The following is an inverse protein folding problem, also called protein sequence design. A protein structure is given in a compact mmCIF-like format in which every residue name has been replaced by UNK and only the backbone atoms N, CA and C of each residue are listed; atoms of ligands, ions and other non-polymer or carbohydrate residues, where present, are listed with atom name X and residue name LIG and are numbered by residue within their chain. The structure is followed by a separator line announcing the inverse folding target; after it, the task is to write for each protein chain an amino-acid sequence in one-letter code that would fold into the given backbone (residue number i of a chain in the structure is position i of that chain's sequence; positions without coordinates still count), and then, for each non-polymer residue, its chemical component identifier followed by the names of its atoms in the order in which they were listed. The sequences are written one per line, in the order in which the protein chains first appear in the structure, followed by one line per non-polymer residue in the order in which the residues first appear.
data_IF_308148062378
#
_entry.id   IF_308148062378
#
_cell.length_a   1.000
_cell.length_b   1.000
_cell.length_c   1.000
_cell.angle_alpha   90.00
_cell.angle_beta   90.00
_cell.angle_gamma   90.00
#
_symmetry.space_group_name_H-M   'P 1'
#
loop_
_entity.id
_entity.type
_entity.pdbx_description
1 polymer ?
#
# COMPACT_ATOMS: atom_id res chain seq x y z
N UNK A 1 -27.30 -9.19 -76.91
CA UNK A 1 -28.17 -8.62 -75.76
C UNK A 1 -28.10 -10.26 -74.98
N UNK A 2 -27.78 -10.71 -74.17
CA UNK A 2 -27.88 -11.65 -73.30
C UNK A 2 -27.50 -11.16 -71.26
N UNK A 3 -28.74 -11.34 -71.55
CA UNK A 3 -29.91 -11.18 -70.10
C UNK A 3 -29.26 -11.99 -68.99
N UNK A 4 -28.42 -11.93 -67.58
CA UNK A 4 -28.21 -12.34 -67.06
C UNK A 4 -28.66 -12.48 -65.45
N UNK A 5 -29.67 -13.63 -65.57
CA UNK A 5 -30.50 -13.90 -63.95
C UNK A 5 -29.52 -14.63 -63.15
N UNK A 6 -29.53 -13.63 -62.23
CA UNK A 6 -28.97 -13.62 -60.85
C UNK A 6 -29.85 -14.45 -59.87
N UNK A 7 -29.38 -15.67 -59.68
CA UNK A 7 -30.33 -16.35 -58.41
C UNK A 7 -29.90 -16.06 -57.21
N UNK A 8 -30.70 -15.23 -56.30
CA UNK A 8 -30.69 -15.43 -55.20
C UNK A 8 -31.47 -16.61 -54.06
N UNK A 9 -30.05 -17.57 -53.46
CA UNK A 9 -30.22 -18.74 -52.78
C UNK A 9 -30.46 -18.14 -51.37
N UNK A 10 -31.65 -18.15 -50.79
CA UNK A 10 -32.25 -17.70 -49.29
C UNK A 10 -31.38 -18.66 -48.30
N UNK A 11 -31.16 -18.88 -47.13
CA UNK A 11 -30.66 -19.83 -46.35
C UNK A 11 -31.58 -19.47 -45.28
N UNK A 12 -32.46 -20.48 -45.22
CA UNK A 12 -33.36 -20.60 -44.43
C UNK A 12 -33.21 -21.41 -43.29
N UNK A 13 -33.15 -20.42 -42.38
CA UNK A 13 -32.30 -20.71 -40.80
C UNK A 13 -33.69 -21.50 -40.20
N UNK A 14 -33.22 -22.19 -39.47
CA UNK A 14 -34.48 -22.83 -38.82
C UNK A 14 -34.60 -22.26 -37.88
N UNK A 15 -36.19 -22.48 -36.79
CA UNK A 15 -36.02 -21.85 -35.22
C UNK A 15 -35.29 -22.67 -34.22
N UNK A 16 -35.03 -21.82 -33.96
CA UNK A 16 -33.97 -22.42 -32.35
C UNK A 16 -34.97 -22.93 -31.55
N UNK A 17 -35.28 -23.83 -31.13
CA UNK A 17 -36.07 -24.21 -29.85
C UNK A 17 -35.77 -23.56 -28.55
N UNK A 18 -36.97 -22.36 -28.60
CA UNK A 18 -36.57 -21.99 -26.75
C UNK A 18 -36.91 -22.95 -25.87
N UNK A 19 -35.67 -23.07 -25.18
CA UNK A 19 -35.66 -23.93 -23.92
C UNK A 19 -36.55 -22.74 -22.70
N UNK A 20 -37.66 -23.70 -22.15
CA UNK A 20 -38.66 -23.23 -21.37
C UNK A 20 -37.79 -22.98 -20.12
N UNK A 21 -37.02 -21.73 -19.88
CA UNK A 21 -36.35 -22.00 -18.49
C UNK A 21 -37.86 -21.47 -17.61
N UNK A 22 -37.86 -22.47 -16.70
CA UNK A 22 -38.70 -21.99 -15.53
C UNK A 22 -38.27 -20.71 -14.83
N UNK A 23 -39.03 -19.90 -14.36
CA UNK A 23 -38.82 -18.85 -13.66
C UNK A 23 -38.05 -19.34 -11.95
N UNK A 24 -36.81 -19.00 -11.83
CA UNK A 24 -36.35 -19.33 -10.43
C UNK A 24 -36.88 -18.29 -10.01
N UNK A 25 -37.87 -18.33 -8.62
CA UNK A 25 -38.48 -17.97 -7.59
C UNK A 25 -37.18 -17.42 -7.08
N UNK A 26 -37.02 -15.89 -7.07
CA UNK A 26 -36.20 -14.99 -6.59
C UNK A 26 -36.71 -15.30 -4.62
N UNK A 27 -35.46 -15.40 -3.91
CA UNK A 27 -35.92 -15.34 -2.65
C UNK A 27 -36.13 -14.06 -2.22
N UNK A 28 -37.05 -14.12 -1.89
CA UNK A 28 -37.96 -12.48 -0.83
C UNK A 28 -36.85 -12.38 -0.20
N UNK A 29 -36.22 -11.06 -0.47
CA UNK A 29 -35.08 -10.56 0.25
C UNK A 29 -35.96 -9.09 0.82
N UNK A 30 -35.84 -9.43 2.43
CA UNK A 30 -35.55 -8.06 3.04
C UNK A 30 -35.60 -6.76 2.22
N UNK A 31 -35.98 -5.57 1.84
CA UNK A 31 -35.97 -4.36 1.54
C UNK A 31 -34.80 -3.50 1.83
N UNK A 32 -33.98 -4.11 1.34
CA UNK A 32 -32.59 -3.31 1.48
C UNK A 32 -32.36 -2.90 -0.14
N UNK A 33 -32.79 -1.83 -0.61
CA UNK A 33 -32.01 -1.49 -1.82
C UNK A 33 -30.94 -1.54 -2.03
N UNK A 34 -31.00 -2.43 -3.07
CA UNK A 34 -29.59 -3.45 -3.28
C UNK A 34 -28.74 -2.15 -3.87
N UNK A 35 -27.45 -1.59 -3.82
CA UNK A 35 -26.82 -0.22 -4.55
C UNK A 35 -26.63 -0.89 -6.38
N UNK A 36 -27.43 -0.57 -6.73
CA UNK A 36 -26.99 -0.63 -8.59
C UNK A 36 -25.70 -0.34 -9.24
N UNK A 37 -24.74 0.51 -8.49
CA UNK A 37 -23.32 0.58 -8.70
C UNK A 37 -22.59 -0.93 -8.09
N UNK A 38 -22.92 -1.47 -6.95
CA UNK A 38 -22.47 -2.85 -6.57
C UNK A 38 -23.00 -3.89 -7.31
N UNK A 39 -23.93 -4.11 -7.40
CA UNK A 39 -24.61 -4.80 -8.32
C UNK A 39 -23.87 -5.54 -10.06
N UNK A 40 -23.96 -3.64 -10.80
CA UNK A 40 -22.97 -3.77 -11.84
C UNK A 40 -21.54 -4.13 -11.63
N UNK A 41 -20.98 -3.83 -10.67
CA UNK A 41 -19.57 -4.58 -10.25
C UNK A 41 -19.31 -5.71 -9.71
N UNK A 42 -21.02 -6.36 -9.53
CA UNK A 42 -20.56 -7.65 -9.40
C UNK A 42 -21.10 -8.95 -10.55
N UNK A 43 -21.42 -7.87 -11.35
CA UNK A 43 -21.84 -8.36 -13.04
C UNK A 43 -20.44 -8.25 -14.05
N UNK A 44 -19.60 -7.09 -13.74
CA UNK A 44 -18.17 -6.76 -14.52
C UNK A 44 -17.02 -7.67 -13.44
N UNK A 45 -17.85 -8.37 -11.92
CA UNK A 45 -16.36 -8.84 -11.66
C UNK A 45 -16.34 -10.53 -12.26
N UNK A 46 -17.58 -10.41 -12.75
CA UNK A 46 -18.15 -12.22 -13.08
C UNK A 46 -16.94 -12.50 -14.06
N UNK A 47 -17.27 -11.61 -15.10
CA UNK A 47 -16.54 -11.88 -16.34
C UNK A 47 -15.14 -11.64 -16.30
N UNK A 48 -14.28 -11.45 -14.95
CA UNK A 48 -12.61 -10.93 -14.94
C UNK A 48 -11.82 -12.42 -14.99
N UNK A 49 -10.85 -12.66 -16.48
CA UNK A 49 -10.37 -13.28 -16.67
C UNK A 49 -9.35 -14.21 -16.00
N UNK A 50 -9.13 -13.83 -14.19
CA UNK A 50 -8.12 -13.88 -13.03
C UNK A 50 -6.97 -14.73 -13.40
N UNK A 51 -6.35 -13.97 -14.84
CA UNK A 51 -5.05 -14.10 -15.26
C UNK A 51 -5.17 -13.40 -16.37
N UNK A 52 -3.70 -13.81 -17.41
CA UNK A 52 -3.42 -13.56 -18.85
C UNK A 52 -2.63 -12.41 -18.47
N UNK A 53 -3.32 -11.02 -19.35
CA UNK A 53 -2.81 -10.02 -19.54
C UNK A 53 -2.16 -9.60 -17.92
N UNK A 54 -3.42 -10.00 -16.91
CA UNK A 54 -3.52 -9.06 -16.07
C UNK A 54 -2.14 -9.75 -15.05
N UNK A 55 -1.58 -10.61 -15.47
CA UNK A 55 0.24 -10.79 -14.96
C UNK A 55 0.71 -9.80 -15.10
N UNK A 56 0.66 -9.45 -16.59
CA UNK A 56 1.96 -8.24 -17.00
C UNK A 56 1.53 -6.99 -16.24
N UNK A 57 0.25 -6.71 -16.35
CA UNK A 57 0.02 -5.53 -15.08
C UNK A 57 0.63 -5.63 -13.64
N UNK A 58 0.53 -6.96 -13.28
CA UNK A 58 0.68 -7.19 -11.53
C UNK A 58 2.46 -7.41 -11.17
N UNK A 59 3.26 -7.38 -12.71
CA UNK A 59 4.81 -7.35 -12.98
C UNK A 59 4.73 -5.77 -13.00
N UNK A 60 4.43 -5.40 -13.91
CA UNK A 60 4.60 -3.62 -14.05
C UNK A 60 4.23 -3.26 -12.32
N UNK A 61 2.97 -2.96 -12.09
CA UNK A 61 2.88 -2.56 -10.81
C UNK A 61 3.54 -2.76 -9.77
N UNK A 62 4.30 -4.25 -9.75
CA UNK A 62 5.23 -4.73 -8.91
C UNK A 62 6.44 -3.79 -9.04
N UNK A 63 6.88 -3.46 -10.03
CA UNK A 63 8.35 -2.67 -10.33
C UNK A 63 7.34 -1.31 -9.86
N UNK A 64 6.41 -0.64 -10.00
CA UNK A 64 6.10 0.50 -9.35
C UNK A 64 6.18 0.53 -8.12
N UNK A 65 5.92 -0.25 -7.21
CA UNK A 65 5.84 -0.56 -6.09
C UNK A 65 7.25 -0.69 -5.44
N UNK A 66 8.17 -1.07 -6.03
CA UNK A 66 9.54 -1.25 -6.12
C UNK A 66 10.41 0.03 -6.00
N UNK A 67 9.95 0.72 -6.25
CA UNK A 67 10.51 2.07 -7.02
C UNK A 67 10.11 3.25 -5.67
N UNK A 68 8.45 3.16 -5.94
CA UNK A 68 7.87 4.15 -4.71
C UNK A 68 8.29 3.92 -3.31
N UNK A 69 8.17 2.49 -2.79
CA UNK A 69 8.04 2.29 -1.50
C UNK A 69 9.50 1.28 -1.16
N UNK A 70 10.24 1.42 -1.92
CA UNK A 70 11.83 0.98 -1.87
C UNK A 70 12.24 1.94 -1.87
N UNK A 71 11.98 3.42 -2.72
CA UNK A 71 12.83 4.63 -2.23
C UNK A 71 12.54 5.04 -1.03
N UNK A 72 11.27 4.79 -0.53
CA UNK A 72 10.73 5.60 0.92
C UNK A 72 11.51 4.52 2.18
N UNK A 73 11.65 3.50 1.92
CA UNK A 73 12.60 2.48 2.95
C UNK A 73 13.94 2.80 2.84
N UNK A 74 14.55 2.79 1.89
CA UNK A 74 15.41 3.32 2.13
C UNK A 74 15.81 4.21 2.36
N UNK A 75 15.30 5.38 2.41
CA UNK A 75 15.71 7.01 2.87
C UNK A 75 17.00 7.14 3.75
N UNK A 76 16.47 6.38 5.20
CA UNK A 76 17.79 6.31 6.37
C UNK A 76 19.11 6.05 6.23
N UNK A 77 18.95 5.38 5.06
CA UNK A 77 20.04 4.99 4.69
C UNK A 77 20.95 6.84 4.25
N UNK A 78 20.03 7.60 3.46
CA UNK A 78 20.87 8.62 2.97
C UNK A 78 20.69 10.00 3.97
N UNK A 79 19.82 9.49 4.41
CA UNK A 79 19.57 10.56 5.98
C UNK A 79 21.02 10.17 6.49
N UNK A 80 21.39 9.42 7.31
CA UNK A 80 22.26 9.14 7.25
C UNK A 80 23.64 9.65 7.49
N UNK A 81 23.63 9.41 6.16
CA UNK A 81 25.26 10.10 5.28
C UNK A 81 25.51 11.45 5.13
N UNK A 82 23.78 12.41 5.36
CA UNK A 82 23.73 13.18 5.37
C UNK A 82 24.28 14.20 6.82
N UNK A 83 23.66 13.55 7.41
CA UNK A 83 23.64 14.11 9.11
C UNK A 83 24.89 13.96 9.75
N UNK A 84 26.16 12.62 9.01
CA UNK A 84 27.00 13.12 8.90
C UNK A 84 28.18 13.83 8.66
N UNK A 85 27.42 14.15 7.51
CA UNK A 85 27.91 15.05 6.71
C UNK A 85 28.09 16.70 6.94
N UNK A 86 27.11 16.63 7.89
CA UNK A 86 26.44 18.02 8.78
C UNK A 86 25.57 18.58 8.37
N UNK A 87 24.69 18.21 7.39
CA UNK A 87 23.85 19.38 6.50
C UNK A 87 23.24 19.69 7.61
N UNK A 88 22.43 18.70 8.59
CA UNK A 88 21.31 19.40 9.25
C UNK A 88 21.18 18.22 10.76
N UNK A 89 20.17 18.34 11.34
CA UNK A 89 19.85 17.67 12.68
C UNK A 89 18.64 16.21 11.68
N UNK A 90 19.35 15.09 12.91
CA UNK A 90 18.37 13.90 12.24
C UNK A 90 17.26 14.18 12.19
N UNK A 91 15.83 15.20 13.08
CA UNK A 91 14.78 15.57 13.02
C UNK A 91 14.30 16.15 12.17
N UNK A 92 15.28 17.38 11.47
CA UNK A 92 15.01 18.00 10.50
C UNK A 92 14.67 16.92 8.98
N UNK A 93 15.45 16.09 9.05
CA UNK A 93 16.14 15.33 7.65
C UNK A 93 14.91 14.31 8.19
N UNK A 94 14.63 13.69 9.12
CA UNK A 94 13.65 12.62 9.16
C UNK A 94 12.04 13.48 8.86
N UNK A 95 11.87 14.34 8.95
CA UNK A 95 10.96 15.18 8.10
C UNK A 95 10.56 15.30 6.69
N UNK A 96 11.91 15.71 5.85
CA UNK A 96 12.05 15.53 4.68
C UNK A 96 11.39 14.03 4.14
N UNK A 97 12.21 12.90 4.31
CA UNK A 97 11.74 11.66 4.43
C UNK A 97 10.23 11.44 4.67
N UNK A 98 9.86 11.51 5.61
CA UNK A 98 8.30 11.92 6.08
C UNK A 98 7.33 12.31 5.54
N UNK A 99 7.52 13.61 4.62
CA UNK A 99 7.11 14.59 3.44
C UNK A 99 6.50 13.70 2.38
N UNK A 100 7.23 13.00 2.02
CA UNK A 100 7.10 12.15 0.81
C UNK A 100 5.32 11.06 1.03
N UNK A 101 5.90 10.05 2.05
CA UNK A 101 4.81 9.33 2.46
C UNK A 101 3.66 10.13 2.43
N UNK A 102 3.71 10.97 3.62
CA UNK A 102 2.39 12.48 4.09
C UNK A 102 1.63 12.51 2.94
N UNK A 103 2.71 13.05 1.63
CA UNK A 103 1.82 13.51 0.56
C UNK A 103 1.05 12.99 -0.35
N UNK A 104 1.76 11.35 -0.48
CA UNK A 104 1.46 10.55 -1.15
C UNK A 104 -0.27 10.02 -0.49
N UNK A 105 -0.56 10.16 0.52
CA UNK A 105 -1.70 10.19 1.12
C UNK A 105 -2.50 11.47 1.11
N UNK A 106 -1.89 12.58 1.45
CA UNK A 106 -2.69 13.96 1.54
C UNK A 106 -3.57 14.34 0.44
N UNK A 107 -2.94 13.75 -0.47
CA UNK A 107 -3.42 14.16 -2.19
C UNK A 107 -3.87 13.01 -2.99
N UNK A 108 -4.51 11.97 -2.22
CA UNK A 108 -4.89 10.50 -2.72
C UNK A 108 -6.07 10.49 -3.51
N UNK A 109 -6.84 11.52 -2.93
CA UNK A 109 -8.21 11.81 -3.76
C UNK A 109 -7.76 12.65 -5.13
N UNK A 110 -6.64 13.74 -5.22
CA UNK A 110 -6.83 14.30 -6.32
C UNK A 110 -5.90 13.11 -7.60
N UNK A 111 -5.07 12.37 -6.49
CA UNK A 111 -4.20 11.24 -7.48
C UNK A 111 -5.11 10.29 -8.28
N UNK A 112 -6.71 10.03 -7.35
CA UNK A 112 -7.12 9.06 -8.03
C UNK A 112 -8.22 9.91 -9.54
N UNK A 113 -8.90 11.17 -9.20
CA UNK A 113 -9.19 11.68 -10.26
C UNK A 113 -8.10 11.63 -11.34
N UNK A 114 -6.69 12.23 -11.29
CA UNK A 114 -5.77 12.21 -12.49
C UNK A 114 -5.94 11.07 -12.77
N UNK A 115 -6.08 9.62 -11.90
CA UNK A 115 -6.25 8.69 -13.18
C UNK A 115 -7.32 8.15 -13.67
N UNK A 116 -8.23 8.60 -13.75
CA UNK A 116 -9.43 8.76 -14.30
C UNK A 116 -9.56 9.36 -15.41
N UNK A 117 -8.62 10.50 -15.22
CA UNK A 117 -8.57 11.66 -16.25
C UNK A 117 -8.11 11.05 -17.47
N UNK A 118 -6.67 10.70 -17.35
CA UNK A 118 -5.57 10.37 -18.07
C UNK A 118 -5.21 9.19 -18.30
N UNK A 119 -6.10 7.83 -17.44
CA UNK A 119 -5.69 6.34 -17.57
C UNK A 119 -4.69 5.84 -16.47
N UNK A 120 -4.55 4.78 -16.17
CA UNK A 120 -3.55 3.80 -15.58
C UNK A 120 -2.21 4.01 -16.08
N UNK A 121 -2.15 4.19 -17.14
CA UNK A 121 -1.10 4.11 -17.87
C UNK A 121 -0.13 5.07 -17.87
N UNK A 122 -1.13 6.48 -18.49
CA UNK A 122 -0.19 7.96 -18.24
C UNK A 122 0.18 8.19 -16.85
N UNK A 123 -0.89 7.89 -15.93
CA UNK A 123 -0.92 8.26 -14.24
C UNK A 123 0.39 7.58 -13.70
N UNK A 124 0.84 6.26 -14.21
CA UNK A 124 2.10 5.23 -13.94
C UNK A 124 3.23 5.88 -14.42
N UNK A 125 3.17 6.54 -15.82
CA UNK A 125 4.53 6.78 -16.36
C UNK A 125 4.72 8.84 -15.58
N UNK A 126 3.86 9.22 -15.51
CA UNK A 126 3.84 10.65 -14.74
C UNK A 126 4.32 10.30 -13.41
N UNK A 127 3.86 9.32 -12.37
CA UNK A 127 4.35 9.28 -11.23
C UNK A 127 5.87 8.52 -11.32
N UNK A 128 6.12 7.85 -12.01
CA UNK A 128 7.42 7.50 -12.00
C UNK A 128 8.34 8.35 -12.98
N UNK A 129 8.06 9.14 -13.86
CA UNK A 129 8.97 9.89 -13.94
C UNK A 129 8.91 11.64 -13.11
N UNK A 130 8.17 11.89 -12.16
CA UNK A 130 8.29 12.56 -10.80
C UNK A 130 8.71 11.89 -10.05
N UNK A 131 8.77 10.98 -9.93
CA UNK A 131 9.94 10.04 -8.70
C UNK A 131 11.38 10.31 -9.55
N UNK A 132 11.84 9.96 -10.50
CA UNK A 132 13.17 9.70 -10.81
C UNK A 132 13.79 11.28 -11.18
N UNK A 133 12.81 12.02 -11.26
CA UNK A 133 13.25 13.20 -11.43
C UNK A 133 13.26 14.34 -10.09
N UNK A 134 12.68 14.04 -9.16
CA UNK A 134 12.93 14.78 -8.14
C UNK A 134 14.28 13.55 -7.22
N UNK A 135 14.08 12.29 -7.62
CA UNK A 135 15.54 11.95 -7.03
C UNK A 135 16.52 12.50 -7.58
N UNK A 136 16.79 12.97 -9.20
CA UNK A 136 17.99 13.38 -9.99
C UNK A 136 17.94 14.95 -9.84
N UNK A 137 16.85 15.74 -8.87
CA UNK A 137 17.07 17.27 -8.70
C UNK A 137 17.69 17.19 -7.78
N UNK A 138 17.23 16.61 -6.36
CA UNK A 138 17.91 16.22 -5.00
C UNK A 138 18.79 15.65 -4.85
N UNK A 139 19.93 15.35 -6.29
CA UNK A 139 21.35 15.47 -6.57
C UNK A 139 22.02 16.53 -6.69
N UNK A 140 21.63 17.71 -6.66
CA UNK A 140 21.71 19.46 -6.61
C UNK A 140 21.86 19.71 -5.61
N UNK A 141 20.54 19.10 -4.89
CA UNK A 141 20.03 19.98 -3.34
C UNK A 141 20.76 19.40 -2.66
N UNK A 142 21.88 18.36 -2.31
CA UNK A 142 22.33 17.49 -1.50
C UNK A 142 22.68 18.48 -0.45
N UNK A 143 23.24 19.81 -0.74
CA UNK A 143 24.00 20.60 0.38
C UNK A 143 22.99 21.64 1.01
N UNK A 144 21.38 21.63 0.73
CA UNK A 144 20.19 22.66 0.75
C UNK A 144 19.07 21.88 1.43
N UNK A 145 19.06 22.30 2.64
CA UNK A 145 17.71 21.60 3.36
C UNK A 145 16.23 21.74 2.83
N UNK A 146 16.08 23.30 2.31
CA UNK A 146 15.12 23.51 1.78
C UNK A 146 14.94 23.19 0.39
N UNK A 147 16.25 22.54 -0.25
CA UNK A 147 15.78 21.90 -1.35
C UNK A 147 15.32 20.29 -1.62
N UNK A 148 16.09 20.06 -0.32
CA UNK A 148 15.71 18.49 0.03
C UNK A 148 13.99 18.36 0.57
N UNK A 149 13.43 19.49 0.75
CA UNK A 149 12.43 19.31 0.84
C UNK A 149 11.16 19.44 0.12
N UNK A 150 11.93 20.41 -1.07
CA UNK A 150 10.94 20.25 -2.36
C UNK A 150 10.86 19.02 -3.13
N UNK A 151 12.72 18.75 -3.19
CA UNK A 151 12.56 17.51 -4.09
C UNK A 151 12.32 16.32 -3.32
N UNK A 152 12.77 15.91 -2.44
CA UNK A 152 12.28 14.43 -1.77
C UNK A 152 11.43 14.36 -1.38
N UNK A 153 10.94 15.90 -0.31
CA UNK A 153 9.17 15.82 0.44
C UNK A 153 8.41 16.18 -0.67
N UNK A 154 8.37 17.12 -1.37
CA UNK A 154 6.90 17.71 -2.33
C UNK A 154 6.98 17.05 -3.65
N UNK A 155 7.96 16.91 -4.71
CA UNK A 155 7.83 16.14 -5.90
C UNK A 155 8.14 14.93 -5.95
N UNK A 156 8.68 14.02 -5.05
CA UNK A 156 8.83 12.35 -4.99
C UNK A 156 7.52 12.35 -3.91
N UNK A 157 6.75 12.98 -3.26
CA UNK A 157 5.69 12.56 -2.46
C UNK A 157 4.04 12.69 -3.94
N UNK A 158 4.09 13.84 -4.55
CA UNK A 158 3.69 13.64 -5.51
C UNK A 158 3.20 12.25 -6.80
N UNK A 159 4.74 12.01 -7.10
CA UNK A 159 5.01 11.19 -7.55
C UNK A 159 4.57 9.41 -7.03
N UNK A 160 5.32 9.40 -5.60
CA UNK A 160 4.56 8.59 -5.05
C UNK A 160 3.23 8.21 -5.20
N UNK A 161 2.15 9.56 -4.68
CA UNK A 161 0.99 9.33 -4.62
C UNK A 161 0.45 9.08 -5.92
N UNK A 162 0.74 9.48 -7.05
CA UNK A 162 0.24 9.06 -8.74
C UNK A 162 0.72 7.55 -8.93
N UNK A 163 1.73 6.79 -8.04
CA UNK A 163 2.56 5.77 -8.36
C UNK A 163 1.79 4.24 -7.83
N UNK A 164 1.45 5.05 -6.62
CA UNK A 164 0.21 3.87 -5.49
C UNK A 164 -1.04 4.24 -5.51
N UNK A 165 -2.12 4.76 -6.31
CA UNK A 165 -3.00 4.97 -6.69
C UNK A 165 -3.07 3.89 -7.80
N UNK A 166 -2.38 3.97 -8.82
CA UNK A 166 -2.09 3.08 -10.34
C UNK A 166 -1.80 1.52 -9.51
N UNK A 167 -1.27 1.13 -8.56
CA UNK A 167 -0.64 0.11 -7.79
C UNK A 167 -1.62 -0.65 -7.24
N UNK A 168 -2.48 0.19 -6.67
CA UNK A 168 -3.71 -0.10 -5.70
C UNK A 168 -4.58 -0.99 -6.07
N UNK A 169 -5.14 -0.05 -7.15
CA UNK A 169 -6.36 -0.16 -8.26
C UNK A 169 -6.00 -1.10 -9.81
N UNK A 170 -4.72 -1.06 -10.03
CA UNK A 170 -4.88 -1.72 -11.18
C UNK A 170 -4.71 -3.40 -11.10
N UNK A 171 -4.56 -4.22 -10.29
CA UNK A 171 -5.32 -5.35 -10.71
C UNK A 171 -6.63 -5.59 -10.39
N UNK A 172 -7.16 -5.13 -9.30
CA UNK A 172 -8.47 -5.39 -9.40
C UNK A 172 -9.71 -5.49 -10.46
N UNK A 173 -9.21 -4.73 -11.78
CA UNK A 173 -9.47 -4.96 -12.80
C UNK A 173 -9.05 -6.08 -13.63
N UNK A 174 -8.06 -7.01 -13.19
CA UNK A 174 -7.70 -8.43 -13.61
C UNK A 174 -8.39 -9.46 -12.84
N UNK A 175 -8.22 -8.99 -11.85
CA UNK A 175 -8.61 -10.36 -11.12
C UNK A 175 -9.64 -10.28 -9.62
N UNK A 176 -10.45 -11.21 -9.72
CA UNK A 176 -11.21 -11.46 -8.64
C UNK A 176 -11.37 -12.07 -7.84
N UNK A 177 -10.79 -13.58 -8.37
CA UNK A 177 -10.56 -14.84 -7.04
C UNK A 177 -8.86 -14.70 -7.11
N UNK A 178 -8.69 -14.20 -7.00
CA UNK A 178 -7.12 -14.50 -7.14
C UNK A 178 -6.47 -12.63 -6.63
N UNK A 179 -7.40 -11.86 -6.09
CA UNK A 179 -7.12 -10.38 -6.14
C UNK A 179 -6.39 -10.24 -5.14
N UNK A 180 -6.40 -10.70 -4.27
CA UNK A 180 -5.27 -10.80 -2.73
C UNK A 180 -4.16 -11.13 -3.02
N UNK A 181 -3.59 -12.32 -3.75
CA UNK A 181 -2.28 -12.45 -4.48
C UNK A 181 -1.93 -12.08 -5.67
N UNK A 182 -2.69 -11.25 -6.23
CA UNK A 182 -1.88 -9.80 -7.10
C UNK A 182 -1.56 -9.17 -6.66
N UNK A 183 -2.26 -8.17 -5.56
CA UNK A 183 -1.95 -7.06 -4.58
C UNK A 183 -1.05 -7.76 -3.63
N UNK A 184 -0.74 -8.86 -3.01
CA UNK A 184 0.58 -9.14 -2.45
C UNK A 184 1.55 -9.07 -3.44
N UNK A 185 1.75 -10.13 -4.57
CA UNK A 185 2.73 -9.75 -5.08
C UNK A 185 3.54 -8.10 -5.56
N UNK A 186 2.22 -7.53 -5.76
CA UNK A 186 2.67 -6.21 -6.50
C UNK A 186 3.31 -5.05 -5.42
N UNK A 187 3.05 -5.70 -3.83
CA UNK A 187 3.48 -4.70 -2.25
C UNK A 187 4.77 -5.15 -2.55
N UNK A 188 4.79 -6.85 -2.76
CA UNK A 188 5.78 -7.55 -1.79
C UNK A 188 7.74 -7.04 -2.92
N UNK A 189 7.02 -6.31 -4.51
CA UNK A 189 8.00 -5.33 -5.03
C UNK A 189 8.75 -4.74 -4.22
N UNK A 190 7.60 -3.53 -3.56
CA UNK A 190 8.41 -2.64 -2.79
C UNK A 190 8.74 -3.13 -1.41
N UNK A 191 8.71 -4.05 -0.72
CA UNK A 191 9.36 -4.53 0.34
C UNK A 191 11.34 -5.75 -0.04
N UNK A 192 10.88 -5.73 -1.40
CA UNK A 192 12.01 -6.13 -1.91
C UNK A 192 13.14 -5.09 -2.28
N UNK A 193 12.39 -3.96 -2.63
CA UNK A 193 13.04 -3.14 -3.37
C UNK A 193 13.80 -2.31 -2.64
N UNK A 194 13.30 -2.19 -1.48
CA UNK A 194 14.13 -1.36 -0.24
C UNK A 194 14.51 -2.33 0.69
N UNK A 195 14.93 -3.48 0.23
CA UNK A 195 16.02 -4.43 0.80
C UNK A 195 17.17 -4.30 -0.37
N UNK A 196 16.63 -4.85 -1.60
CA UNK A 196 17.85 -4.43 -2.39
C UNK A 196 18.43 -3.24 -2.50
N UNK A 197 17.62 -1.81 -2.38
CA UNK A 197 18.13 -0.56 -2.22
C UNK A 197 19.18 -0.05 -1.16
N UNK A 198 18.47 -0.61 0.55
CA UNK A 198 19.47 -0.17 1.20
C UNK A 198 20.86 -1.16 1.26
N UNK A 199 20.74 -2.47 0.23
CA UNK A 199 22.18 -2.44 0.22
C UNK A 199 22.63 -2.00 -0.34
N UNK A 200 22.61 -1.43 -1.60
CA UNK A 200 23.23 -1.16 -2.62
C UNK A 200 24.20 0.52 -1.86
N UNK A 201 22.66 1.04 -2.00
CA UNK A 201 23.21 2.42 -1.42
C UNK A 201 24.23 3.16 -0.10
N UNK A 202 24.46 2.18 0.69
CA UNK A 202 25.38 2.22 1.50
C UNK A 202 27.16 2.02 1.00
N UNK A 203 27.46 1.10 0.35
CA UNK A 203 28.67 0.95 -0.42
C UNK A 203 28.65 1.99 -1.53
N UNK A 204 27.59 2.54 -2.48
CA UNK A 204 27.66 3.75 -3.61
C UNK A 204 27.70 4.72 -2.75
N UNK A 205 27.03 5.33 -1.55
CA UNK A 205 27.70 6.45 -0.98
C UNK A 205 28.78 6.70 -0.46
N UNK A 206 29.49 5.92 0.41
CA UNK A 206 30.75 5.68 0.74
C UNK A 206 31.96 5.63 -0.75
N UNK A 207 31.99 5.12 -1.47
CA UNK A 207 32.77 5.55 -2.93
C UNK A 207 32.31 6.63 -3.75
N UNK A 208 31.14 7.10 -3.80
CA UNK A 208 30.57 7.94 -4.70
C UNK A 208 29.98 9.42 -4.16
N UNK A 209 29.67 9.11 -2.82
CA UNK A 209 28.53 10.37 -1.93
C UNK A 209 27.35 9.99 -2.28
N UNK A 210 26.90 11.46 -1.21
CA UNK A 210 25.11 11.09 -1.38
C UNK A 210 24.87 11.56 -2.78
N UNK A 211 25.22 12.41 -3.57
CA UNK A 211 25.02 12.98 -4.39
C UNK A 211 24.58 11.88 -5.54
N UNK A 212 25.12 11.17 -5.93
CA UNK A 212 25.67 9.99 -7.19
C UNK A 212 24.56 8.97 -6.53
N UNK A 213 24.34 8.39 -5.40
CA UNK A 213 23.00 7.60 -4.51
C UNK A 213 21.80 8.12 -5.61
N UNK A 214 21.72 9.53 -5.66
CA UNK A 214 20.45 10.08 -5.78
C UNK A 214 19.96 10.31 -7.66
N UNK A 215 21.43 10.10 -8.24
CA UNK A 215 21.55 9.87 -9.46
C UNK A 215 20.98 8.78 -9.97
N UNK A 216 21.93 7.75 -9.26
CA UNK A 216 21.72 6.22 -9.69
C UNK A 216 19.85 6.07 -9.36
N UNK A 217 19.76 6.80 -8.20
CA UNK A 217 18.45 5.90 -7.75
C UNK A 217 17.39 6.73 -9.35
N UNK A 218 17.35 8.01 -9.26
CA UNK A 218 16.52 8.82 -10.11
C UNK A 218 16.35 8.28 -11.81
N UNK A 219 18.01 7.46 -12.22
CA UNK A 219 18.50 7.00 -13.66
C UNK A 219 17.70 5.72 -13.30
N UNK A 220 18.11 5.01 -12.52
CA UNK A 220 16.90 3.14 -12.61
C UNK A 220 15.58 3.41 -12.72
N UNK A 221 14.86 4.36 -11.61
CA UNK A 221 13.58 4.19 -11.68
C UNK A 221 13.40 4.67 -12.94
N UNK A 222 13.61 6.12 -14.03
CA UNK A 222 13.39 6.28 -14.67
C UNK A 222 13.45 5.24 -16.12
N UNK A 223 14.88 4.62 -16.17
CA UNK A 223 15.08 3.50 -17.22
C UNK A 223 14.57 1.93 -16.60
N UNK A 224 14.09 1.93 -15.52
CA UNK A 224 13.39 0.88 -15.67
C UNK A 224 11.65 1.02 -15.28
N UNK A 225 11.30 1.77 -14.83
CA UNK A 225 9.95 2.22 -13.89
C UNK A 225 9.07 2.61 -15.46
N UNK A 226 9.74 3.49 -16.04
CA UNK A 226 8.60 3.74 -17.62
C UNK A 226 8.42 2.77 -18.67
N UNK A 227 9.41 1.85 -18.99
CA UNK A 227 8.88 0.84 -19.80
C UNK A 227 8.05 0.26 -18.89
N UNK A 228 8.13 -0.15 -17.76
CA UNK A 228 6.86 -1.06 -16.70
C UNK A 228 5.84 -0.41 -16.90
N UNK A 229 5.84 0.84 -16.62
CA UNK A 229 4.53 1.83 -17.01
C UNK A 229 4.05 1.86 -18.15
N UNK A 230 4.57 1.57 -19.02
CA UNK A 230 4.24 1.22 -20.78
C UNK A 230 3.37 0.22 -21.12
N UNK A 231 3.33 -0.68 -20.21
CA UNK A 231 2.91 -1.92 -20.05
C UNK A 231 1.80 -2.10 -19.20
N UNK A 232 1.43 -0.71 -18.32
CA UNK A 232 0.05 -0.94 -17.94
C UNK A 232 -1.15 -0.84 -18.68
N UNK A 233 -2.40 -1.60 -18.51
CA UNK A 233 -3.52 -1.53 -19.92
C UNK A 233 -4.61 -1.01 -18.79
N UNK A 234 -5.32 -0.24 -19.20
CA UNK A 234 -7.19 -0.56 -18.46
C UNK A 234 -7.65 -1.20 -19.09
N UNK A 235 -8.21 -2.32 -18.60
CA UNK A 235 -9.63 -3.45 -18.95
C UNK A 235 -10.91 -2.72 -18.70
N UNK A 236 -11.37 -1.78 -18.02
CA UNK A 236 -12.57 -1.22 -18.12
C UNK A 236 -12.26 0.14 -17.63
N UNK A 237 -12.97 1.15 -18.61
CA UNK A 237 -12.83 2.65 -19.04
C UNK A 237 -13.73 3.16 -17.66
N UNK A 238 -13.73 2.81 -16.64
CA UNK A 238 -14.33 3.71 -15.69
C UNK A 238 -13.96 5.23 -15.29
N UNK A 239 -15.18 6.09 -16.33
CA UNK A 239 -14.24 7.54 -16.19
C UNK A 239 -15.64 8.63 -15.88
N UNK A 240 -16.82 7.65 -15.23
CA UNK A 240 -17.77 8.28 -14.78
C UNK A 240 -17.72 8.34 -13.33
N UNK A 241 -17.90 9.61 -12.88
CA UNK A 241 -17.54 9.72 -11.09
C UNK A 241 -17.14 10.82 -10.79
N UNK A 242 -17.80 11.50 -9.37
CA UNK A 242 -17.57 12.42 -8.70
C UNK A 242 -16.05 12.24 -8.50
N UNK A 243 -15.60 13.65 -7.67
CA UNK A 243 -14.23 14.10 -7.06
C UNK A 243 -13.92 13.23 -5.97
N UNK A 244 -15.55 12.90 -5.00
CA UNK A 244 -15.73 12.19 -4.02
C UNK A 244 -17.04 11.81 -4.21
N UNK A 245 -17.43 10.69 -3.37
CA UNK A 245 -18.29 9.86 -3.36
C UNK A 245 -18.77 9.84 -2.09
N UNK A 246 -19.47 11.25 -1.71
CA UNK A 246 -19.98 11.36 -0.37
C UNK A 246 -21.03 10.20 0.37
N UNK A 247 -21.65 9.70 -0.73
CA UNK A 247 -22.75 8.83 -0.13
C UNK A 247 -22.27 7.17 0.08
N UNK A 248 -20.38 7.24 0.20
CA UNK A 248 -19.93 6.11 0.94
C UNK A 248 -19.93 6.74 2.62
N UNK A 249 -19.74 7.33 2.27
CA UNK A 249 -19.95 7.85 4.06
C UNK A 249 -21.60 7.11 4.74
N UNK A 250 -22.60 7.08 4.13
CA UNK A 250 -23.45 6.78 4.22
C UNK A 250 -23.91 5.32 4.61
N UNK A 251 -22.46 4.37 4.35
CA UNK A 251 -22.38 3.26 4.46
C UNK A 251 -21.55 3.09 6.03
N UNK A 252 -21.70 2.96 6.73
CA UNK A 252 -20.97 2.50 8.48
C UNK A 252 -19.99 1.55 8.00
N UNK A 253 -20.27 0.19 7.00
CA UNK A 253 -18.99 -0.40 6.33
C UNK A 253 -17.50 0.60 5.54
N UNK A 254 -18.02 1.54 5.03
CA UNK A 254 -17.06 2.42 4.30
C UNK A 254 -16.24 2.94 5.66
N UNK A 255 -16.97 3.60 6.66
CA UNK A 255 -17.15 4.80 8.29
C UNK A 255 -15.67 3.87 8.24
N UNK A 256 -16.57 2.66 9.12
CA UNK A 256 -15.29 1.66 9.85
C UNK A 256 -14.35 1.24 9.42
N UNK A 257 -14.17 1.01 7.54
CA UNK A 257 -12.82 1.09 6.68
C UNK A 257 -11.70 2.03 6.92
N UNK A 258 -12.74 3.05 6.91
CA UNK A 258 -12.01 5.15 6.75
C UNK A 258 -11.82 4.93 8.39
N UNK A 259 -11.80 4.68 8.97
CA UNK A 259 -11.46 4.78 10.60
C UNK A 259 -10.71 3.87 10.66
N UNK A 260 -10.42 2.30 10.42
CA UNK A 260 -9.83 1.47 10.68
C UNK A 260 -8.11 1.93 9.67
N UNK A 261 -8.55 2.29 8.34
CA UNK A 261 -7.15 3.04 8.04
C UNK A 261 -6.30 3.81 8.39
N UNK A 262 -7.43 5.18 9.03
CA UNK A 262 -7.03 6.26 9.78
C UNK A 262 -5.79 5.84 10.86
N UNK A 263 -6.61 5.29 11.89
CA UNK A 263 -5.98 4.72 12.95
C UNK A 263 -4.73 3.58 12.99
N UNK A 264 -5.01 2.52 12.11
CA UNK A 264 -4.09 1.80 11.71
C UNK A 264 -2.65 2.05 11.15
N UNK A 265 -2.69 3.48 10.64
CA UNK A 265 -1.38 4.00 9.61
C UNK A 265 -0.50 4.29 10.95
N UNK A 266 -1.25 4.92 12.04
CA UNK A 266 -0.07 5.73 13.33
C UNK A 266 1.07 4.38 13.83
N UNK A 267 0.54 2.96 14.20
CA UNK A 267 1.49 2.40 14.33
C UNK A 267 2.45 1.44 12.86
N UNK A 268 2.15 1.69 12.39
CA UNK A 268 3.30 1.37 10.94
C UNK A 268 4.51 1.80 11.25
N UNK A 269 5.01 3.22 11.17
CA UNK A 269 6.08 3.22 11.15
C UNK A 269 6.74 3.46 12.71
N UNK A 270 5.93 3.10 13.64
CA UNK A 270 7.02 2.90 15.27
C UNK A 270 7.94 1.89 15.09
N UNK A 271 7.45 0.77 14.83
CA UNK A 271 8.56 -0.50 15.09
C UNK A 271 9.64 0.10 13.86
N UNK A 272 9.96 0.00 12.38
CA UNK A 272 10.96 0.29 11.98
C UNK A 272 11.56 1.38 12.67
N UNK A 273 11.59 2.51 12.67
CA UNK A 273 12.00 3.69 13.61
C UNK A 273 12.47 3.72 14.85
N UNK A 274 11.96 2.74 15.47
CA UNK A 274 12.24 2.39 16.85
C UNK A 274 13.36 0.77 17.06
N UNK A 275 13.20 0.33 16.52
CA UNK A 275 13.84 -0.62 16.64
C UNK A 275 15.39 -0.96 16.71
N UNK A 276 16.20 0.08 16.31
CA UNK A 276 17.52 0.42 16.13
C UNK A 276 17.96 0.72 16.99
N UNK A 277 17.18 1.95 17.63
CA UNK A 277 17.33 3.01 19.15
C UNK A 277 16.99 1.72 20.21
N UNK A 278 15.70 1.13 20.51
CA UNK A 278 15.40 0.17 21.38
C UNK A 278 16.48 -0.96 21.02
N UNK A 279 17.39 -1.50 20.07
CA UNK A 279 18.36 -2.34 20.39
C UNK A 279 19.28 -2.39 20.98
N UNK A 280 19.74 -0.68 20.96
CA UNK A 280 20.56 0.16 21.31
C UNK A 280 20.64 -0.04 23.02
N UNK A 281 19.20 0.29 23.05
CA UNK A 281 19.08 0.71 24.79
C UNK A 281 19.04 -0.50 25.43
N UNK A 282 19.11 -1.65 24.76
CA UNK A 282 18.96 -2.68 25.30
C UNK A 282 20.75 -3.40 24.92
N UNK A 283 21.52 -2.55 24.85
CA UNK A 283 23.20 -2.93 25.04
C UNK A 283 23.49 -3.52 23.56
N UNK A 284 22.50 -3.85 22.03
CA UNK A 284 22.58 -4.65 21.31
C UNK A 284 23.33 -3.43 20.21
N UNK A 285 24.65 -3.87 19.37
CA UNK A 285 25.40 -2.97 18.40
C UNK A 285 24.29 -2.64 17.32
N UNK A 286 24.90 -1.37 17.06
CA UNK A 286 23.88 -1.00 16.05
C UNK A 286 23.72 -1.50 14.83
N UNK A 287 25.49 -1.98 14.25
CA UNK A 287 24.84 -3.56 13.72
C UNK A 287 23.91 -4.08 13.80
N UNK A 288 23.47 -5.08 14.70
CA UNK A 288 22.19 -5.84 15.00
C UNK A 288 21.10 -4.91 14.68
N UNK A 289 20.87 -3.98 15.38
CA UNK A 289 19.76 -3.16 14.85
C UNK A 289 19.41 -2.64 13.76
N UNK A 290 20.47 -2.65 12.62
CA UNK A 290 20.22 -2.42 11.58
C UNK A 290 20.08 -3.76 10.76
N UNK A 291 20.50 -4.88 11.37
CA UNK A 291 20.39 -6.08 10.94
C UNK A 291 19.11 -6.59 11.28
N UNK A 292 17.98 -6.06 12.63
CA UNK A 292 16.75 -6.04 12.78
C UNK A 292 15.35 -5.47 11.84
N UNK A 293 16.22 -4.56 11.82
CA UNK A 293 15.68 -3.67 10.72
C UNK A 293 14.99 -4.65 9.08
N UNK A 294 16.46 -4.38 8.59
CA UNK A 294 16.43 -5.23 7.91
C UNK A 294 15.39 -6.89 7.38
N UNK A 295 15.63 -7.25 8.53
CA UNK A 295 15.03 -9.00 8.89
C UNK A 295 13.70 -8.22 9.06
N UNK A 296 13.05 -6.95 9.79
CA UNK A 296 11.25 -6.51 9.96
C UNK A 296 10.95 -6.11 8.26
N UNK A 297 12.20 -5.80 7.45
CA UNK A 297 11.42 -5.10 6.14
C UNK A 297 11.34 -6.42 4.92
N UNK A 298 11.69 -7.31 5.21
CA UNK A 298 12.11 -8.73 4.32
C UNK A 298 11.39 -9.62 4.77
N UNK A 299 10.65 -9.45 6.13
CA UNK A 299 9.49 -10.19 6.49
C UNK A 299 8.19 -9.50 6.32
N UNK A 300 8.49 -8.17 6.02
CA UNK A 300 7.05 -7.60 5.37
C UNK A 300 7.39 -7.64 3.83
N UNK A 301 8.08 -8.22 3.51
CA UNK A 301 7.49 -8.52 2.01
C UNK A 301 6.80 -10.01 1.73
N UNK A 302 7.29 -10.41 2.54
CA UNK A 302 7.05 -11.98 2.71
C UNK A 302 5.48 -12.10 3.20
N UNK A 303 5.47 -11.09 4.21
CA UNK A 303 3.74 -10.77 4.50
C UNK A 303 3.16 -10.17 4.07
N UNK A 304 3.41 -9.34 2.77
CA UNK A 304 2.53 -9.44 1.51
C UNK A 304 2.17 -10.08 0.48
N UNK A 305 2.93 -10.97 0.40
CA UNK A 305 2.38 -12.18 -0.36
C UNK A 305 1.65 -13.59 0.62
N UNK A 306 1.89 -13.49 1.50
CA UNK A 306 0.79 -14.59 2.48
C UNK A 306 -0.20 -13.70 2.77
N UNK A 307 -0.11 -12.81 3.25
CA UNK A 307 -1.51 -11.99 3.74
C UNK A 307 -2.33 -12.13 2.39
N UNK A 308 -1.77 -11.69 1.07
CA UNK A 308 -2.76 -11.96 0.26
C UNK A 308 -3.56 -12.99 -0.72
N UNK A 309 -2.31 -14.35 -0.44
CA UNK A 309 -2.98 -15.91 -0.24
C UNK A 309 -3.89 -15.41 0.84
N UNK A 310 -3.60 -15.26 2.06
CA UNK A 310 -4.84 -15.74 2.96
C UNK A 310 -6.28 -14.68 2.77
N UNK A 311 -6.18 -13.64 2.30
CA UNK A 311 -7.37 -12.41 1.67
C UNK A 311 -8.06 -13.99 0.33
N UNK A 312 -7.30 -14.06 -0.55
CA UNK A 312 -8.22 -15.36 -1.49
C UNK A 312 -8.65 -16.64 -0.87
N UNK A 313 -8.11 -17.24 0.73
CA UNK A 313 -8.63 -18.34 1.09
C UNK A 313 -9.57 -17.91 2.45
N UNK A 314 -9.49 -17.08 2.88
CA UNK A 314 -10.33 -17.05 4.50
C UNK A 314 -10.97 -15.53 4.00
N UNK A 315 -10.69 -14.41 3.04
CA UNK A 315 -11.52 -13.57 2.96
C UNK A 315 -10.97 -12.62 3.36
N UNK A 316 -10.86 -11.41 3.09
CA UNK A 316 -10.08 -10.01 2.95
C UNK A 316 -10.41 -9.13 4.01
N UNK A 317 -11.44 -9.38 4.83
CA UNK A 317 -11.40 -8.91 5.71
C UNK A 317 -10.88 -9.46 7.08
N UNK A 318 -10.98 -10.81 6.92
CA UNK A 318 -9.97 -12.19 8.11
C UNK A 318 -9.00 -11.41 8.40
N UNK A 319 -8.66 -11.52 6.55
CA UNK A 319 -7.07 -11.28 6.28
C UNK A 319 -6.58 -10.62 7.24
N UNK A 320 -7.11 -9.24 7.18
CA UNK A 320 -6.91 -7.69 7.61
C UNK A 320 -6.85 -7.43 8.81
N UNK A 321 -8.34 -8.37 9.47
CA UNK A 321 -8.25 -8.28 11.19
C UNK A 321 -7.33 -9.05 11.73
N UNK A 322 -6.76 -10.44 10.93
CA UNK A 322 -5.72 -10.76 11.38
C UNK A 322 -4.02 -10.28 11.44
N UNK A 323 -4.06 -9.70 10.31
CA UNK A 323 -2.77 -8.44 10.08
C UNK A 323 -2.60 -7.61 11.46
N UNK A 324 -3.91 -6.86 11.52
CA UNK A 324 -3.95 -6.31 12.42
C UNK A 324 -3.59 -6.18 13.68
N UNK A 325 -4.55 -7.58 14.17
CA UNK A 325 -4.28 -8.31 15.37
C UNK A 325 -2.99 -9.17 15.96
N UNK A 326 -2.46 -9.54 14.49
CA UNK A 326 -0.84 -9.52 14.70
C UNK A 326 0.10 -8.38 15.46
N UNK A 327 -0.30 -7.35 14.62
CA UNK A 327 0.27 -6.11 14.20
C UNK A 327 0.46 -5.84 16.05
N UNK A 328 -1.07 -6.23 16.77
CA UNK A 328 -1.18 -5.33 18.00
C UNK A 328 -0.37 -6.24 19.02
N UNK A 329 -1.13 -7.61 19.06
CA UNK A 329 -0.23 -8.36 19.82
C UNK A 329 1.14 -8.58 20.10
N UNK A 330 2.10 -8.47 18.82
CA UNK A 330 3.20 -7.97 18.56
C UNK A 330 3.69 -7.11 19.82
N UNK A 331 2.87 -5.52 19.46
CA UNK A 331 4.18 -4.80 20.34
C UNK A 331 3.35 -4.72 21.41
N UNK A 332 2.22 -4.76 22.51
CA UNK A 332 1.57 -5.13 23.36
C UNK A 332 1.84 -6.09 24.17
N UNK A 333 2.18 -7.78 23.55
CA UNK A 333 2.74 -8.37 24.17
C UNK A 333 4.46 -8.78 23.80
N UNK A 334 4.66 -9.05 23.12
CA UNK A 334 6.05 -9.51 22.73
C UNK A 334 7.05 -8.25 22.53
N UNK A 335 7.12 -7.14 21.96
CA UNK A 335 7.61 -5.88 21.98
C UNK A 335 8.34 -5.63 23.46
N UNK A 336 7.67 -5.13 24.68
CA UNK A 336 7.68 -4.88 26.02
C UNK A 336 9.13 -5.91 27.05
N UNK A 337 8.35 -7.20 26.68
CA UNK A 337 9.43 -8.23 27.02
C UNK A 337 10.38 -8.40 26.24
N UNK A 338 11.05 -7.80 25.65
CA UNK A 338 11.90 -8.00 24.51
C UNK A 338 13.35 -7.55 25.09
N UNK A 339 13.73 -8.20 25.87
CA UNK A 339 15.12 -7.28 26.62
C UNK A 339 16.64 -7.99 26.01
N UNK A 340 16.46 -8.85 24.82
CA UNK A 340 17.84 -9.53 24.74
C UNK A 340 17.23 -9.92 23.14
N UNK A 341 18.30 -10.30 22.14
CA UNK A 341 18.32 -10.52 20.86
C UNK A 341 17.59 -10.99 20.14
N UNK A 342 17.14 -12.42 20.65
CA UNK A 342 16.21 -13.46 20.37
C UNK A 342 14.45 -13.04 20.47
N UNK A 343 14.08 -12.46 21.64
CA UNK A 343 12.94 -12.12 21.42
C UNK A 343 12.58 -10.92 20.27
N UNK A 344 13.65 -10.24 20.43
CA UNK A 344 13.52 -8.31 19.69
C UNK A 344 13.45 -9.30 18.32
N UNK A 345 14.08 -10.47 18.06
CA UNK A 345 14.06 -11.07 16.52
C UNK A 345 12.65 -11.37 16.13
N UNK A 346 11.99 -12.49 16.80
CA UNK A 346 10.70 -12.51 16.76
C UNK A 346 9.97 -11.62 16.45
N UNK A 347 10.00 -10.29 17.75
CA UNK A 347 9.14 -9.28 17.31
C UNK A 347 9.29 -8.82 16.11
N UNK A 348 10.36 -8.67 15.31
CA UNK A 348 10.94 -7.96 14.25
C UNK A 348 10.11 -8.57 12.85
N UNK A 349 10.57 -9.93 13.05
CA UNK A 349 9.68 -10.88 12.22
C UNK A 349 8.37 -10.43 12.16
N UNK A 350 7.47 -10.92 13.05
CA UNK A 350 6.19 -11.13 13.22
C UNK A 350 5.61 -9.71 12.95
N UNK A 351 6.24 -8.68 13.44
CA UNK A 351 5.72 -7.30 13.42
C UNK A 351 5.85 -6.72 12.12
N UNK A 352 7.02 -7.68 11.01
CA UNK A 352 7.14 -6.92 10.08
C UNK A 352 5.99 -7.66 9.20
N UNK A 353 6.35 -8.72 9.32
CA UNK A 353 4.65 -10.09 8.15
C UNK A 353 3.60 -8.91 8.41
N UNK A 354 3.30 -9.11 9.84
CA UNK A 354 1.87 -8.55 9.86
C UNK A 354 2.06 -6.69 9.13
N UNK A 355 2.91 -6.37 9.60
CA UNK A 355 2.85 -4.42 8.91
C UNK A 355 2.82 -5.00 6.97
N UNK A 356 3.28 -5.54 6.56
CA UNK A 356 3.13 -5.76 4.87
C UNK A 356 1.69 -6.30 4.90
N UNK A 357 1.52 -7.33 5.47
CA UNK A 357 -0.25 -7.43 5.51
C UNK A 357 -1.04 -6.49 5.38
N UNK A 358 -1.16 -5.27 6.39
CA UNK A 358 -2.05 -4.01 5.82
C UNK A 358 -2.61 -3.42 4.50
N UNK A 359 -0.97 -3.28 4.42
CA UNK A 359 -0.58 -2.76 2.76
C UNK A 359 -1.46 -3.73 1.56
N UNK A 360 -1.08 -5.18 1.67
CA UNK A 360 -1.29 -5.72 0.52
C UNK A 360 -2.90 -6.28 0.60
N UNK A 361 -3.54 -6.16 2.02
CA UNK A 361 -5.19 -6.49 2.07
C UNK A 361 -5.73 -5.31 1.51
N UNK A 362 -5.33 -4.37 2.65
CA UNK A 362 -6.32 -3.15 2.54
C UNK A 362 -6.77 -2.87 0.82
N UNK A 363 -6.53 -2.89 -0.28
CA UNK A 363 -6.83 -2.61 -1.63
C UNK A 363 -7.76 -3.79 -1.92
N UNK A 364 -7.83 -4.73 -1.56
CA UNK A 364 -8.30 -5.85 -1.69
C UNK A 364 -9.61 -6.01 -0.76
N UNK A 365 -9.75 -5.35 0.19
CA UNK A 365 -11.11 -5.16 1.22
C UNK A 365 -11.70 -4.17 0.35
N UNK A 366 -11.13 -3.12 -0.01
CA UNK A 366 -11.96 -1.98 -0.85
C UNK A 366 -12.25 -2.38 -1.81
N UNK A 367 -11.75 -3.33 -2.65
CA UNK A 367 -12.27 -3.80 -4.03
C UNK A 367 -13.39 -4.81 -3.81
N UNK A 368 -13.45 -5.13 -2.85
CA UNK A 368 -14.41 -6.67 -2.46
C UNK A 368 -15.82 -5.86 -1.78
N UNK A 369 -15.52 -4.89 -0.80
CA UNK A 369 -16.77 -4.49 -0.17
C UNK A 369 -17.18 -3.56 -0.82
N UNK A 370 -16.32 -2.39 -1.60
CA UNK A 370 -17.07 -1.82 -2.28
C UNK A 370 -17.33 -1.51 -3.77
N UNK A 371 -16.65 -3.12 -4.48
CA UNK A 371 -17.05 -3.33 -6.18
C UNK A 371 -15.90 -2.70 -6.87
N UNK A 372 -15.41 -3.37 -7.83
CA UNK A 372 -14.46 -2.75 -8.66
C UNK A 372 -14.60 -1.61 -9.56
N UNK A 373 -15.73 -1.70 -9.90
CA UNK A 373 -15.98 0.12 -10.47
C UNK A 373 -15.78 1.51 -9.34
N UNK A 374 -15.86 0.96 -8.17
CA UNK A 374 -15.36 2.23 -6.79
C UNK A 374 -13.97 2.21 -6.59
N UNK A 375 -13.48 1.50 -6.38
CA UNK A 375 -11.93 0.78 -6.07
C UNK A 375 -11.29 2.09 -6.29
N UNK A 376 -11.09 2.90 -7.12
CA UNK A 376 -10.00 4.09 -7.12
C UNK A 376 -10.67 5.04 -6.21
N UNK A 377 -12.19 5.85 -6.39
CA UNK A 377 -12.63 6.66 -5.73
C UNK A 377 -12.45 6.13 -4.03
N UNK A 378 -12.90 4.82 -3.94
CA UNK A 378 -12.91 4.53 -2.20
C UNK A 378 -11.54 4.50 -2.16
N UNK A 379 -10.46 3.89 -2.28
CA UNK A 379 -9.21 4.12 -2.60
C UNK A 379 -8.89 5.43 -2.09
N UNK A 380 -9.11 6.02 -2.76
CA UNK A 380 -8.45 7.77 -2.94
C UNK A 380 -8.84 8.14 -1.60
N UNK A 381 -10.29 7.80 -1.08
CA UNK A 381 -10.97 8.60 0.02
C UNK A 381 -10.09 8.03 1.73
N UNK A 382 -9.96 6.55 1.30
CA UNK A 382 -9.30 5.65 2.71
C UNK A 382 -7.64 6.10 2.71
N UNK A 383 -6.88 6.29 1.79
CA UNK A 383 -5.63 6.70 1.35
C UNK A 383 -5.47 8.33 2.02
N UNK A 384 -6.16 9.11 1.75
CA UNK A 384 -6.34 10.56 2.55
C UNK A 384 -6.48 10.51 4.11
N UNK A 385 -6.87 9.50 4.45
CA UNK A 385 -7.06 9.46 6.26
C UNK A 385 -5.87 8.37 6.88
N UNK A 386 -5.10 8.38 5.85
CA UNK A 386 -3.66 7.88 6.16
C UNK A 386 -2.77 9.21 6.58
N UNK A 387 -3.14 9.79 6.06
CA UNK A 387 -2.03 11.50 6.09
C UNK A 387 -1.46 11.56 7.15
N UNK A 388 -2.65 11.86 8.57
CA UNK A 388 -2.67 11.86 9.95
C UNK A 388 -1.64 10.46 10.68
N UNK A 389 -1.85 9.70 10.27
CA UNK A 389 -1.17 8.97 10.67
C UNK A 389 0.47 8.13 10.29
N UNK A 390 0.68 8.35 8.85
CA UNK A 390 2.33 8.89 8.44
C UNK A 390 2.88 10.56 9.16
N UNK A 391 2.00 11.35 9.19
CA UNK A 391 2.78 12.63 9.30
C UNK A 391 2.83 12.72 11.57
N UNK A 392 2.14 11.81 11.63
CA UNK A 392 2.78 11.84 13.45
C UNK A 392 2.29 10.94 14.32
N UNK A 393 2.24 9.70 13.59
CA UNK A 393 2.72 7.95 14.53
C UNK A 393 3.75 7.95 14.62
N UNK A 394 4.68 8.34 14.15
CA UNK A 394 6.26 8.16 14.71
C UNK A 394 6.37 9.48 15.43
N UNK A 395 6.58 10.64 15.34
CA UNK A 395 6.75 11.96 16.34
C UNK A 395 6.42 11.70 17.44
N UNK A 396 4.39 10.86 17.43
CA UNK A 396 4.06 10.81 18.58
C UNK A 396 4.60 10.05 19.75
N UNK A 397 5.62 9.33 19.03
CA UNK A 397 5.89 7.66 19.96
C UNK A 397 7.25 8.05 20.20
N UNK A 398 7.72 8.95 19.57
CA UNK A 398 9.35 9.92 19.63
C UNK A 398 8.78 10.83 20.97
N UNK A 399 8.23 11.56 20.83
CA UNK A 399 7.45 12.06 22.01
C UNK A 399 7.39 11.58 23.40
N UNK A 400 6.53 10.31 23.51
CA UNK A 400 6.31 10.09 24.71
C UNK A 400 7.70 9.03 24.54
N UNK A 401 8.35 8.58 24.25
CA UNK A 401 10.01 8.05 24.53
C UNK A 401 10.39 9.28 25.42
N UNK A 402 10.87 10.73 24.56
CA UNK A 402 11.42 11.90 25.50
C UNK A 402 10.77 11.95 26.79
N UNK A 403 9.42 12.08 26.79
CA UNK A 403 8.88 12.19 28.52
C UNK A 403 9.04 11.07 29.21
N UNK A 404 9.40 9.87 28.52
CA UNK A 404 10.01 9.07 29.69
C UNK A 404 11.39 8.68 29.95
N UNK A 405 11.91 9.20 29.83
CA UNK A 405 13.71 9.30 29.68
C UNK A 405 14.33 9.46 29.11
N UNK A 406 14.00 9.64 27.87
CA UNK A 406 14.86 9.69 26.30
C UNK A 406 15.34 8.10 26.08
N UNK A 407 16.44 8.39 25.27
CA UNK A 407 16.78 6.98 24.63
C UNK A 407 17.65 6.58 25.65
N UNK A 408 18.55 7.45 26.21
CA UNK A 408 19.12 6.79 27.91
C UNK A 408 18.59 6.47 29.07
N UNK A 409 17.07 6.11 28.77
CA UNK A 409 16.11 5.86 30.14
C UNK A 409 16.31 4.50 30.07
N UNK A 410 16.98 3.82 29.02
CA UNK A 410 16.65 2.29 28.89
C UNK A 410 15.56 1.66 28.48
N UNK A 411 15.60 0.55 28.52
CA UNK A 411 14.06 -0.23 28.09
C UNK A 411 12.80 0.37 28.01
N UNK A 412 12.61 0.82 29.46
CA UNK A 412 11.78 0.72 30.03
C UNK A 412 10.77 2.27 29.46
N UNK A 413 11.58 3.37 29.16
CA UNK A 413 11.13 4.21 28.87
C UNK A 413 10.65 4.29 26.85
N UNK A 414 10.62 3.34 26.58
CA UNK A 414 10.38 2.71 25.07
C UNK A 414 8.86 2.31 25.65
N UNK A 415 8.18 1.61 26.55
CA UNK A 415 7.00 0.85 26.56
C UNK A 415 5.68 1.86 26.67
N UNK A 416 5.85 3.01 26.59
CA UNK A 416 4.65 4.21 26.18
C UNK A 416 4.32 4.02 24.68
N UNK A 417 5.33 4.44 24.42
CA UNK A 417 5.44 4.27 23.12
C UNK A 417 5.02 3.01 21.93
N UNK A 418 5.33 1.68 22.97
CA UNK A 418 4.97 0.29 22.47
C UNK A 418 3.71 -0.12 22.72
N UNK A 419 3.05 1.00 24.00
CA UNK A 419 1.89 0.29 23.84
C UNK A 419 0.76 1.38 23.53
N UNK A 420 1.18 2.51 23.20
CA UNK A 420 0.66 3.35 22.02
C UNK A 420 0.14 3.09 20.92
N UNK A 421 1.45 2.47 19.99
CA UNK A 421 1.55 1.55 18.81
C UNK A 421 0.28 0.51 18.78
N UNK A 422 0.81 -0.22 20.04
CA UNK A 422 -0.43 -1.70 19.88
C UNK A 422 -1.46 -1.30 19.83
N UNK A 423 -2.00 -0.16 20.91
CA UNK A 423 -3.40 -0.28 21.42
C UNK A 423 -3.77 0.27 20.14
N UNK A 424 -3.52 1.49 19.51
CA UNK A 424 -3.96 1.93 18.46
C UNK A 424 -4.53 0.86 16.98
N UNK A 425 -3.49 0.01 16.84
CA UNK A 425 -3.53 -1.23 15.92
C UNK A 425 -4.31 -2.58 16.63
N UNK A 426 -4.61 -2.17 17.82
CA UNK A 426 -5.98 -3.24 18.45
C UNK A 426 -7.06 -2.19 17.92
N UNK A 427 -7.25 -0.97 18.22
CA UNK A 427 -8.29 -0.34 18.18
C UNK A 427 -8.61 -0.16 16.28
N UNK A 428 -7.69 -0.26 15.58
CA UNK A 428 -7.74 -0.52 14.21
C UNK A 428 -8.73 -1.57 13.91
N UNK A 429 -7.74 -3.28 14.35
CA UNK A 429 -8.63 -4.37 14.30
C UNK A 429 -9.81 -4.66 15.05
N UNK A 430 -10.55 -3.75 15.69
CA UNK A 430 -11.63 -3.81 16.67
C UNK A 430 -12.51 -3.58 15.35
N UNK A 431 -12.59 -2.07 14.49
CA UNK A 431 -12.89 -1.33 13.45
C UNK A 431 -13.19 -2.53 12.31
N UNK A 432 -12.01 -3.42 11.97
CA UNK A 432 -12.47 -4.14 10.72
C UNK A 432 -13.47 -5.61 11.11
N UNK A 433 -13.34 -5.77 12.73
CA UNK A 433 -14.28 -6.57 13.07
C UNK A 433 -15.40 -6.31 13.24
N UNK A 434 -15.96 -4.78 13.53
CA UNK A 434 -17.35 -4.38 13.33
C UNK A 434 -17.60 -4.37 11.87
N UNK A 435 -17.35 -4.27 10.63
CA UNK A 435 -17.47 -4.44 9.34
C UNK A 435 -17.38 -5.75 9.13
N UNK A 436 -16.56 -6.72 9.43
CA UNK A 436 -16.28 -8.57 9.28
C UNK A 436 -18.39 -8.85 10.19
N UNK A 437 -18.65 -8.50 11.22
CA UNK A 437 -20.00 -9.09 11.77
C UNK A 437 -21.34 -8.59 11.26
N UNK A 438 -21.30 -7.21 10.76
CA UNK A 438 -21.99 -6.68 9.71
C UNK A 438 -22.35 -7.15 8.67
N UNK A 439 -21.55 -7.62 7.98
CA UNK A 439 -21.40 -8.53 6.75
C UNK A 439 -21.64 -9.12 6.59
N UNK A 440 -21.01 -10.58 7.59
CA UNK A 440 -21.55 -12.00 8.43
C UNK A 440 -21.34 -12.29 9.38
N UNK A 441 -22.24 -12.48 10.27
CA UNK A 441 -22.14 -13.28 11.64
C UNK A 441 -21.70 -14.60 11.81
N UNK A 442 -21.20 -15.51 10.77
CA UNK A 442 -20.39 -16.59 11.43
C UNK A 442 -18.89 -16.39 11.00
N UNK A 443 -18.42 -16.91 11.69
CA UNK A 443 -16.80 -16.55 12.59
C UNK A 443 -16.32 -17.30 11.23
N UNK A 444 -16.60 -18.15 11.01
CA UNK A 444 -15.72 -19.05 9.86
C UNK A 444 -16.09 -18.61 8.28
N UNK A 445 -17.13 -17.49 8.38
CA UNK A 445 -17.71 -17.39 6.47
C UNK A 445 -16.17 -16.87 6.32
N UNK A 446 -15.97 -16.85 4.87
CA UNK A 446 -14.84 -15.95 4.27
C UNK A 446 -15.29 -14.95 3.81
N UNK A 447 -15.27 -13.72 3.97
CA UNK A 447 -15.53 -12.31 4.05
C UNK A 447 -14.52 -11.74 3.47
#
# INVERSE_FOLDING_TARGET
MATATSTTTAIELAPRTAVHREPIEAPKSDNESVDPVLEASRLADSDVPDGGYGWVVVASCAVLSWWTIGTSYSWGIIQGALVQDGLSSPAVLSFVGALGPTLLAAVAILNSRIMRMIGVRYTGMLGIFLIGLAEILASFAVNSVPGLFITEGVLLGLGFGLTFIVTSTGPAQYFSKKRGLANGVVFAGGGFGGAVLSLALDPLIRSAGPAWAFRTLGLSTIATGLPAAWFLKERTTVRRGGFVEWRLFKDLNFVFVFIAGAIGTFPLLVPPFFIPLFANAIGLSSATGAGLLAGFNFASAVGRVLSGILCDKIGPLNALFLALSLAAISMLAVWPVSTTLAPLAVFSVVNGMANGGFFSTMPTVVGNCFGSARVTVAMGMIVTSWSGGYLLGAPIAGYLLDAYGGQDGGFQAYRPAMFYAGSLALGAAGFIELVRFRSNRNFFAKV
#
